data_IF_110685661939
#
_entry.id   IF_110685661939
#
_cell.length_a   1.000
_cell.length_b   1.000
_cell.length_c   1.000
_cell.angle_alpha   90.00
_cell.angle_beta   90.00
_cell.angle_gamma   90.00
#
_symmetry.space_group_name_H-M   'P 1'
#
loop_
_entity.id
_entity.type
_entity.pdbx_description
1 polymer ?
#
# COMPACT_ATOMS: atom_id res chain seq x y z
N UNK A 1 8.44 8.61 -50.23
CA UNK A 1 7.39 8.86 -48.86
C UNK A 1 7.90 8.55 -47.55
N UNK A 2 9.05 9.43 -47.08
CA UNK A 2 9.05 8.40 -45.45
C UNK A 2 7.97 8.56 -44.92
N UNK A 3 7.03 7.75 -44.56
CA UNK A 3 6.26 7.02 -43.29
C UNK A 3 7.31 6.75 -42.31
N UNK A 4 7.98 7.25 -41.78
CA UNK A 4 9.05 7.23 -40.11
C UNK A 4 7.84 8.58 -39.57
N UNK A 5 6.81 7.75 -38.95
CA UNK A 5 6.03 7.91 -37.88
C UNK A 5 7.16 7.89 -36.99
N UNK A 6 7.22 8.94 -35.55
CA UNK A 6 8.04 9.65 -34.87
C UNK A 6 7.84 8.16 -33.59
N UNK A 7 7.84 7.20 -33.65
CA UNK A 7 7.90 5.84 -32.92
C UNK A 7 8.06 6.40 -31.30
N UNK A 8 7.41 6.70 -30.79
CA UNK A 8 7.45 7.31 -29.41
C UNK A 8 8.61 5.78 -28.49
N UNK A 9 9.68 6.46 -27.89
CA UNK A 9 10.34 5.69 -27.15
C UNK A 9 9.91 5.36 -25.90
N UNK A 10 10.62 4.77 -24.89
CA UNK A 10 10.50 4.26 -23.35
C UNK A 10 11.49 5.73 -23.10
N UNK A 11 10.58 7.10 -22.19
CA UNK A 11 11.59 8.35 -21.66
C UNK A 11 11.03 7.98 -20.71
N UNK A 12 12.09 9.48 -19.57
CA UNK A 12 11.45 9.76 -18.58
C UNK A 12 10.53 11.00 -19.03
N UNK A 13 9.78 11.12 -18.06
CA UNK A 13 8.61 11.82 -17.56
C UNK A 13 9.28 13.26 -17.38
N UNK A 14 8.76 14.49 -17.67
CA UNK A 14 9.28 15.85 -17.48
C UNK A 14 8.45 16.06 -15.67
N UNK A 15 7.37 15.76 -15.96
CA UNK A 15 6.56 15.53 -14.66
C UNK A 15 6.23 14.17 -14.15
N UNK A 16 6.82 13.96 -13.38
CA UNK A 16 6.50 12.31 -12.48
C UNK A 16 5.49 12.64 -12.03
N UNK A 17 4.52 11.03 -12.12
CA UNK A 17 3.26 10.94 -11.72
C UNK A 17 3.49 10.01 -10.13
N UNK A 18 3.32 10.47 -9.28
CA UNK A 18 3.66 9.96 -7.78
C UNK A 18 2.39 8.27 -7.73
N UNK A 19 3.95 7.40 -7.25
CA UNK A 19 2.81 6.15 -7.09
C UNK A 19 1.44 5.87 -6.75
N UNK A 20 0.79 5.19 -7.09
CA UNK A 20 -0.78 4.95 -6.36
C UNK A 20 -0.67 4.82 -5.23
N UNK A 21 0.11 4.66 -4.30
CA UNK A 21 0.43 3.98 -2.83
C UNK A 21 1.83 4.03 -2.35
N UNK A 22 1.69 4.01 -1.40
CA UNK A 22 3.05 3.20 -0.82
C UNK A 22 3.06 1.66 -0.48
N UNK A 23 3.99 1.43 -1.56
CA UNK A 23 4.18 -0.22 -1.37
C UNK A 23 5.33 -0.72 -0.56
N UNK A 24 6.03 -1.38 -0.18
CA UNK A 24 7.42 -2.47 0.43
C UNK A 24 8.01 -2.42 -0.58
N UNK A 25 9.55 -2.23 -0.39
CA UNK A 25 10.32 -1.98 -1.69
C UNK A 25 10.56 -0.97 -2.75
N UNK A 26 9.24 0.00 -2.56
CA UNK A 26 8.89 0.85 -3.76
C UNK A 26 10.29 1.80 -4.02
N UNK A 27 10.52 2.39 -5.16
CA UNK A 27 11.83 2.32 -6.06
C UNK A 27 11.82 3.61 -6.10
N UNK A 28 11.50 4.80 -5.11
CA UNK A 28 11.22 6.21 -5.73
C UNK A 28 12.58 7.48 -5.18
N UNK A 29 13.79 6.43 -4.43
CA UNK A 29 14.69 6.48 -4.17
C UNK A 29 15.81 6.29 -5.42
N UNK A 30 15.87 4.89 -5.89
CA UNK A 30 16.23 4.29 -6.97
C UNK A 30 15.83 5.26 -8.19
N UNK A 31 14.83 5.80 -8.89
CA UNK A 31 14.78 6.28 -10.08
C UNK A 31 16.20 6.86 -10.88
N UNK A 32 16.92 7.50 -9.53
CA UNK A 32 17.93 8.53 -9.88
C UNK A 32 18.92 7.44 -10.43
N UNK A 33 19.00 6.00 -10.23
CA UNK A 33 19.70 4.85 -11.19
C UNK A 33 19.56 3.93 -12.11
N UNK A 34 17.73 4.30 -11.99
CA UNK A 34 16.80 3.95 -13.32
C UNK A 34 16.82 4.55 -14.26
N UNK A 35 16.86 5.93 -14.21
CA UNK A 35 16.09 6.47 -15.28
C UNK A 35 17.07 6.71 -15.79
N UNK A 36 18.54 7.78 -15.96
CA UNK A 36 19.60 7.75 -16.55
C UNK A 36 19.94 6.34 -17.02
N UNK A 37 20.03 5.32 -17.05
CA UNK A 37 20.21 4.07 -17.83
C UNK A 37 18.71 3.38 -18.35
N UNK A 38 17.89 4.15 -18.90
CA UNK A 38 17.10 3.46 -19.49
C UNK A 38 18.25 3.32 -21.21
N UNK A 39 17.41 1.66 -21.92
CA UNK A 39 18.18 1.51 -23.36
C UNK A 39 16.96 3.00 -24.28
N UNK A 40 17.67 2.91 -24.82
CA UNK A 40 17.46 4.53 -25.81
C UNK A 40 16.28 4.20 -27.02
N UNK A 41 16.20 3.15 -27.05
CA UNK A 41 15.49 2.89 -28.61
C UNK A 41 14.12 1.80 -28.20
N UNK A 42 14.23 1.54 -26.64
CA UNK A 42 13.22 0.96 -26.23
C UNK A 42 11.57 1.66 -26.94
N UNK A 43 10.78 0.51 -27.32
CA UNK A 43 9.07 0.88 -27.93
C UNK A 43 8.22 1.04 -26.29
N UNK A 44 8.05 -0.50 -26.07
CA UNK A 44 6.77 -0.63 -25.20
C UNK A 44 7.72 -0.92 -23.61
N UNK A 45 6.78 -0.63 -22.68
CA UNK A 45 7.08 -1.00 -21.20
C UNK A 45 6.01 -2.02 -20.68
N UNK A 46 7.28 -2.82 -19.73
CA UNK A 46 6.90 -4.00 -19.14
C UNK A 46 7.05 -3.94 -17.93
N UNK A 47 6.56 -3.57 -16.75
CA UNK A 47 6.79 -4.18 -14.93
C UNK A 47 6.02 -5.40 -14.74
N UNK A 48 6.25 -6.69 -14.53
CA UNK A 48 5.86 -7.67 -14.07
C UNK A 48 5.77 -7.65 -12.61
N UNK A 49 5.97 -6.99 -11.83
CA UNK A 49 6.19 -6.51 -10.88
C UNK A 49 5.60 -5.14 -10.19
N UNK A 50 4.61 -4.28 -10.91
CA UNK A 50 4.45 -3.34 -10.39
C UNK A 50 4.21 -2.40 -9.24
N UNK A 51 4.31 -3.13 -8.07
CA UNK A 51 3.84 -2.72 -6.52
C UNK A 51 2.80 -1.60 -6.77
N UNK A 52 3.94 -0.33 -6.32
CA UNK A 52 2.94 1.31 -6.17
C UNK A 52 3.13 1.66 -7.87
N UNK A 53 4.24 1.23 -8.48
CA UNK A 53 4.08 2.03 -9.72
C UNK A 53 4.54 3.41 -9.85
N UNK A 54 6.41 3.00 -8.79
CA UNK A 54 7.26 4.06 -8.76
C UNK A 54 7.47 4.39 -10.16
N UNK A 55 8.11 3.28 -10.56
CA UNK A 55 8.51 3.13 -12.01
C UNK A 55 7.61 3.43 -13.76
N UNK A 56 7.19 2.26 -13.51
CA UNK A 56 5.89 2.88 -14.35
C UNK A 56 5.48 4.23 -14.06
N UNK A 57 5.02 4.47 -13.47
CA UNK A 57 4.27 6.00 -13.69
C UNK A 57 5.05 7.46 -13.94
N UNK A 58 6.42 7.18 -13.34
CA UNK A 58 7.98 7.84 -14.06
C UNK A 58 8.30 7.64 -15.42
N UNK A 59 7.64 7.01 -16.46
CA UNK A 59 8.31 6.97 -17.75
C UNK A 59 7.17 7.16 -18.83
N UNK A 60 7.23 7.67 -20.09
CA UNK A 60 6.66 8.14 -20.86
C UNK A 60 6.76 6.75 -22.24
N UNK A 61 6.00 5.85 -22.70
CA UNK A 61 5.42 4.86 -23.44
C UNK A 61 4.57 4.96 -24.23
N UNK A 62 4.54 4.46 -25.54
CA UNK A 62 3.35 4.11 -26.26
C UNK A 62 2.48 3.50 -25.70
N UNK A 63 2.73 1.67 -25.18
CA UNK A 63 2.44 1.68 -24.62
C UNK A 63 2.77 0.59 -23.45
N UNK A 64 1.95 0.27 -21.75
CA UNK A 64 2.34 -0.31 -20.76
C UNK A 64 1.87 -1.49 -20.30
N UNK A 65 2.70 -2.64 -20.09
CA UNK A 65 2.19 -3.75 -19.41
C UNK A 65 2.58 -4.13 -17.94
N UNK A 66 1.43 -3.62 -17.24
CA UNK A 66 1.88 -4.32 -16.03
C UNK A 66 1.51 -4.65 -15.16
N UNK A 67 2.11 -5.84 -14.62
CA UNK A 67 1.91 -7.31 -13.92
C UNK A 67 1.70 -6.52 -12.12
N UNK A 68 0.82 -7.58 -11.45
CA UNK A 68 1.48 -7.80 -10.09
C UNK A 68 0.65 -9.05 -9.53
N UNK A 69 0.93 -10.20 -8.54
CA UNK A 69 0.48 -11.12 -7.98
C UNK A 69 -0.91 -10.84 -6.86
N UNK A 70 -0.73 -9.99 -6.56
CA UNK A 70 -1.79 -9.14 -5.68
C UNK A 70 -2.63 -8.55 -6.62
N UNK A 71 -4.11 -9.64 -6.13
CA UNK A 71 -5.75 -8.99 -7.09
C UNK A 71 -5.59 -7.94 -6.57
N UNK A 72 -5.99 -7.86 -5.31
CA UNK A 72 -6.20 -6.38 -4.34
C UNK A 72 -5.40 -4.93 -5.17
N UNK A 73 -4.69 -5.27 -5.36
CA UNK A 73 -3.19 -4.41 -5.98
C UNK A 73 -3.73 -3.93 -7.58
N UNK A 74 -3.89 -5.31 -8.24
CA UNK A 74 -4.65 -4.73 -9.53
C UNK A 74 -5.76 -4.53 -9.70
N UNK A 75 -6.95 -4.97 -8.42
CA UNK A 75 -8.49 -4.19 -8.81
C UNK A 75 -8.39 -2.85 -8.44
N UNK A 76 -7.19 -2.24 -7.59
CA UNK A 76 -7.17 -0.77 -7.21
C UNK A 76 -6.77 -0.32 -8.77
N UNK A 77 -5.97 -0.90 -9.31
CA UNK A 77 -5.36 -0.19 -11.09
C UNK A 77 -6.32 -0.45 -11.73
N UNK A 78 -7.38 -1.27 -11.59
CA UNK A 78 -8.40 -1.36 -12.71
C UNK A 78 -9.33 -0.28 -12.41
N UNK A 79 -9.72 -0.22 -11.44
CA UNK A 79 -11.02 0.86 -10.63
C UNK A 79 -10.58 2.35 -10.75
N UNK A 80 -8.98 2.67 -10.54
CA UNK A 80 -8.37 3.72 -11.10
C UNK A 80 -8.46 4.26 -12.46
N UNK A 81 -8.23 2.64 -12.92
CA UNK A 81 -8.09 3.20 -14.85
C UNK A 81 -9.98 3.55 -15.64
N UNK A 82 -11.03 2.48 -14.80
CA UNK A 82 -11.89 2.80 -15.21
C UNK A 82 -12.75 4.06 -14.87
N UNK A 83 -11.57 4.51 -13.83
CA UNK A 83 -12.68 5.48 -13.16
C UNK A 83 -14.13 5.46 -12.63
N UNK A 84 -14.10 4.12 -11.61
CA UNK A 84 -14.96 3.82 -11.14
C UNK A 84 -15.66 4.70 -10.47
N UNK A 85 -16.89 5.12 -10.20
CA UNK A 85 -17.34 6.28 -9.40
C UNK A 85 -18.16 5.56 -7.99
N UNK A 86 -18.38 4.41 -7.82
CA UNK A 86 -18.81 4.08 -6.47
C UNK A 86 -17.55 3.74 -5.69
N UNK A 87 -16.73 3.29 -6.09
CA UNK A 87 -15.23 3.30 -5.74
C UNK A 87 -14.79 4.52 -4.93
N UNK A 88 -14.51 5.32 -6.31
CA UNK A 88 -14.14 6.79 -5.64
C UNK A 88 -15.01 7.62 -4.83
N UNK A 89 -16.88 7.00 -4.86
CA UNK A 89 -17.55 7.97 -3.97
C UNK A 89 -17.49 7.13 -2.25
N UNK A 90 -16.93 5.63 -2.06
CA UNK A 90 -16.72 5.10 -1.39
C UNK A 90 -15.10 5.92 -0.59
N UNK A 91 -14.51 5.57 -0.89
CA UNK A 91 -13.50 6.49 -0.65
C UNK A 91 -13.69 8.09 -0.08
N UNK A 92 -14.04 8.94 -0.94
CA UNK A 92 -14.46 9.94 -0.15
C UNK A 92 -15.41 9.95 1.03
N UNK A 93 -16.67 9.07 1.00
CA UNK A 93 -17.51 8.77 2.00
C UNK A 93 -16.34 7.90 3.49
N UNK A 94 -15.17 7.09 2.90
CA UNK A 94 -14.61 6.78 4.38
C UNK A 94 -13.74 7.99 4.91
N UNK A 95 -13.21 8.38 4.25
CA UNK A 95 -12.51 9.91 4.70
C UNK A 95 -13.55 11.03 4.83
N UNK A 96 -14.51 11.21 4.36
CA UNK A 96 -15.19 11.90 5.37
C UNK A 96 -15.86 11.21 6.74
N UNK A 97 -15.79 10.88 7.00
CA UNK A 97 -16.15 9.66 7.74
C UNK A 97 -14.92 10.01 9.10
N UNK A 98 -13.98 9.65 8.20
CA UNK A 98 -12.60 9.43 9.42
C UNK A 98 -12.44 10.61 9.92
N UNK A 99 -12.53 11.80 9.34
CA UNK A 99 -12.70 13.16 10.01
C UNK A 99 -13.44 13.85 10.96
N UNK A 100 -15.00 13.39 10.12
CA UNK A 100 -16.55 13.50 11.31
C UNK A 100 -15.62 12.87 12.37
N UNK A 101 -15.00 12.03 12.75
CA UNK A 101 -15.04 11.46 14.12
C UNK A 101 -13.62 11.93 14.96
N UNK A 102 -13.39 13.29 14.51
CA UNK A 102 -12.23 14.27 14.68
C UNK A 102 -13.45 15.54 14.87
N UNK A 103 -14.46 16.05 14.58
CA UNK A 103 -15.60 16.91 14.91
C UNK A 103 -15.84 16.34 15.89
N UNK A 104 -16.28 15.33 15.98
CA UNK A 104 -17.32 14.58 17.05
C UNK A 104 -16.75 14.62 18.77
N UNK A 105 -14.99 14.47 18.46
CA UNK A 105 -14.85 14.57 19.77
C UNK A 105 -14.70 15.71 20.13
N UNK A 106 -14.27 16.54 19.40
CA UNK A 106 -14.37 18.35 19.46
C UNK A 106 -15.30 18.85 19.78
N UNK A 107 -16.20 18.51 19.14
CA UNK A 107 -17.81 19.14 19.92
C UNK A 107 -17.83 18.84 21.15
N UNK A 108 -17.64 17.60 21.40
CA UNK A 108 -17.97 17.01 22.46
C UNK A 108 -16.93 16.93 23.85
N UNK A 109 -15.56 17.67 23.39
CA UNK A 109 -14.31 17.23 24.39
C UNK A 109 -14.60 17.70 25.77
N UNK A 110 -15.48 18.89 26.23
CA UNK A 110 -15.73 18.71 27.98
C UNK A 110 -16.70 17.28 28.11
N UNK A 111 -17.57 17.13 27.88
CA UNK A 111 -18.25 15.73 28.18
C UNK A 111 -17.59 14.67 28.01
N UNK A 112 -16.63 14.74 27.29
CA UNK A 112 -16.00 12.94 27.23
C UNK A 112 -14.34 13.25 28.55
N UNK A 113 -14.15 14.37 28.62
CA UNK A 113 -13.10 14.66 29.65
C UNK A 113 -14.12 14.28 30.68
N UNK A 114 -15.23 15.19 30.97
CA UNK A 114 -15.79 14.79 32.51
C UNK A 114 -15.72 13.28 32.60
N UNK A 115 -16.33 12.76 31.51
CA UNK A 115 -16.49 11.06 31.66
C UNK A 115 -14.66 10.34 32.27
N UNK A 116 -14.17 10.44 31.10
CA UNK A 116 -12.09 10.42 31.41
C UNK A 116 -12.13 11.00 33.11
N UNK A 117 -12.44 11.84 33.90
CA UNK A 117 -11.85 12.09 34.95
C UNK A 117 -13.00 11.60 35.73
N UNK A 118 -14.21 11.90 35.58
CA UNK A 118 -14.75 10.39 37.05
C UNK A 118 -14.67 9.33 37.15
N UNK A 119 -14.06 8.40 36.14
CA UNK A 119 -13.28 7.37 36.03
C UNK A 119 -12.53 7.27 36.58
N UNK A 120 -11.55 8.32 36.78
CA UNK A 120 -9.87 8.20 36.98
C UNK A 120 -10.34 8.69 38.85
N UNK A 121 -11.10 9.83 39.38
CA UNK A 121 -10.98 9.74 40.48
C UNK A 121 -12.10 8.26 41.20
N UNK A 122 -13.02 8.11 40.45
CA UNK A 122 -13.54 6.81 41.55
C UNK A 122 -14.21 5.97 40.07
N UNK A 123 -13.10 5.01 39.85
CA UNK A 123 -13.03 4.01 38.95
C UNK A 123 -14.57 3.14 39.06
N UNK A 124 -14.98 3.07 38.09
CA UNK A 124 -16.07 2.01 37.94
C UNK A 124 -15.73 0.72 36.83
N UNK A 125 -16.82 -0.37 37.29
CA UNK A 125 -16.62 -1.81 36.84
C UNK A 125 -16.55 -1.29 35.00
N UNK A 126 -16.06 -2.49 34.47
CA UNK A 126 -16.00 -2.30 33.17
C UNK A 126 -17.12 -2.46 32.19
N UNK A 127 -18.15 -3.02 32.60
CA UNK A 127 -19.58 -3.11 32.14
C UNK A 127 -20.17 -1.43 32.46
N UNK A 128 -20.17 -0.76 33.84
CA UNK A 128 -20.50 0.42 33.99
C UNK A 128 -19.85 1.47 32.68
N UNK A 129 -18.83 1.26 33.24
CA UNK A 129 -17.92 2.32 31.97
C UNK A 129 -18.20 2.01 30.45
N UNK A 130 -18.82 0.70 29.96
CA UNK A 130 -19.44 0.66 28.98
C UNK A 130 -20.58 1.60 28.73
N UNK A 131 -21.65 0.77 29.27
CA UNK A 131 -22.45 1.68 29.54
C UNK A 131 -22.41 3.04 29.00
N UNK A 132 -21.46 3.96 29.70
CA UNK A 132 -21.72 5.52 29.67
C UNK A 132 -21.02 5.87 28.31
N UNK A 133 -20.36 4.98 27.94
CA UNK A 133 -19.78 5.56 26.59
C UNK A 133 -20.73 4.93 25.58
N UNK A 134 -21.36 3.74 25.12
CA UNK A 134 -22.47 3.55 24.63
C UNK A 134 -23.38 4.60 24.88
N UNK A 135 -23.52 5.08 25.79
CA UNK A 135 -24.43 5.83 26.16
C UNK A 135 -24.51 7.52 25.37
N UNK A 136 -23.17 7.79 25.20
CA UNK A 136 -22.51 9.25 25.03
C UNK A 136 -22.47 8.67 23.07
N UNK A 137 -22.40 7.81 22.67
CA UNK A 137 -22.62 7.53 21.21
C UNK A 137 -24.34 7.61 20.26
N UNK A 138 -24.93 7.06 21.86
CA UNK A 138 -26.45 6.77 21.10
C UNK A 138 -27.06 8.30 21.47
N UNK A 139 -26.58 9.26 22.35
CA UNK A 139 -27.51 10.40 22.70
C UNK A 139 -26.84 11.82 21.77
N UNK A 140 -25.63 10.89 20.99
CA UNK A 140 -24.81 12.09 19.98
C UNK A 140 -25.14 10.96 18.89
N UNK A 141 -26.01 10.14 18.49
CA UNK A 141 -26.41 9.07 17.03
C UNK A 141 -26.78 10.00 15.89
N UNK A 142 -26.81 11.04 15.91
CA UNK A 142 -27.55 12.21 14.44
C UNK A 142 -26.03 12.28 14.31
N UNK A 143 -24.97 12.90 14.54
CA UNK A 143 -23.29 13.26 14.56
C UNK A 143 -22.76 11.84 14.14
N UNK A 144 -23.29 10.58 14.76
CA UNK A 144 -22.33 9.01 13.86
C UNK A 144 -23.51 8.67 12.94
N UNK A 145 -25.21 9.65 12.64
CA UNK A 145 -25.11 9.24 11.24
C UNK A 145 -25.16 8.57 10.13
N UNK A 146 -23.80 9.23 9.52
CA UNK A 146 -23.14 9.20 8.29
C UNK A 146 -22.38 7.79 8.56
N UNK A 147 -21.38 7.34 9.89
CA UNK A 147 -20.94 6.29 10.34
C UNK A 147 -21.59 4.75 10.33
N UNK A 148 -22.93 5.12 10.90
CA UNK A 148 -23.79 4.10 11.05
C UNK A 148 -24.62 4.03 9.77
N UNK A 149 -25.15 4.42 8.68
CA UNK A 149 -25.33 4.21 7.40
C UNK A 149 -25.54 2.96 6.93
N UNK A 150 -26.25 2.03 6.68
CA UNK A 150 -26.30 0.83 5.65
C UNK A 150 -25.25 0.87 4.47
N UNK A 151 -25.81 2.09 3.82
CA UNK A 151 -25.36 2.22 2.51
C UNK A 151 -23.78 2.71 2.66
N UNK A 152 -22.94 2.96 3.84
CA UNK A 152 -21.83 3.30 3.95
C UNK A 152 -21.13 2.11 4.72
N UNK A 153 -21.76 2.25 5.45
CA UNK A 153 -20.93 0.71 6.52
C UNK A 153 -21.91 -0.97 6.56
N UNK A 154 -21.37 -2.05 6.63
CA UNK A 154 -22.30 -3.31 6.90
C UNK A 154 -22.08 -3.41 8.48
N UNK A 155 -22.38 -4.67 9.25
CA UNK A 155 -22.73 -4.77 10.36
C UNK A 155 -22.35 -3.36 11.37
N UNK A 156 -23.19 -2.66 11.75
CA UNK A 156 -23.02 -1.71 12.13
C UNK A 156 -23.55 -1.71 13.60
N UNK A 157 -23.86 -2.69 14.45
CA UNK A 157 -23.93 -3.19 15.64
C UNK A 157 -22.19 -3.53 16.00
N UNK A 158 -21.56 -4.39 15.51
CA UNK A 158 -20.68 -4.27 15.70
C UNK A 158 -19.17 -3.20 15.54
N UNK A 159 -19.62 -2.65 14.69
CA UNK A 159 -19.26 -0.89 15.02
C UNK A 159 -18.94 -0.04 15.54
N UNK A 160 -20.68 -0.12 16.82
CA UNK A 160 -20.60 0.38 17.75
C UNK A 160 -20.35 -0.49 18.78
N UNK A 161 -20.14 -1.66 19.36
CA UNK A 161 -19.52 -2.31 20.11
C UNK A 161 -17.51 -2.28 20.07
N UNK A 162 -16.94 -1.92 18.54
CA UNK A 162 -15.68 -1.42 18.48
C UNK A 162 -14.97 -0.26 18.86
N UNK A 163 -16.02 0.93 18.57
CA UNK A 163 -16.22 1.97 19.06
C UNK A 163 -16.38 2.22 20.53
N UNK A 164 -17.39 1.76 21.55
CA UNK A 164 -17.27 1.53 22.60
C UNK A 164 -15.96 1.01 23.55
N UNK A 165 -15.69 -0.39 22.46
CA UNK A 165 -14.50 -0.87 23.11
C UNK A 165 -12.94 -0.41 22.92
N UNK A 166 -12.90 0.77 21.95
CA UNK A 166 -11.65 1.24 21.97
C UNK A 166 -11.61 2.59 22.66
N UNK A 167 -12.45 2.81 22.93
CA UNK A 167 -12.55 3.75 24.12
C UNK A 167 -12.66 3.73 25.40
N UNK A 168 -13.11 2.28 26.04
CA UNK A 168 -13.31 2.26 27.30
C UNK A 168 -11.26 1.66 27.72
N UNK A 169 -11.33 1.12 26.40
CA UNK A 169 -9.59 0.14 26.95
C UNK A 169 -8.76 1.52 27.17
N UNK A 170 -8.99 2.47 26.19
CA UNK A 170 -8.06 3.72 26.42
C UNK A 170 -8.80 4.55 27.36
N UNK A 171 -9.51 4.58 28.09
CA UNK A 171 -9.55 5.07 29.23
C UNK A 171 -9.24 4.80 30.33
N UNK A 172 -9.20 3.30 30.36
CA UNK A 172 -8.51 2.34 31.46
C UNK A 172 -7.27 2.53 31.79
N UNK A 173 -6.56 2.25 30.23
CA UNK A 173 -4.55 2.79 30.23
C UNK A 173 -4.87 3.94 29.95
N UNK A 174 -5.07 5.10 30.40
CA UNK A 174 -4.98 6.09 30.90
C UNK A 174 -4.68 6.52 32.28
N UNK A 175 -5.35 6.01 32.76
CA UNK A 175 -5.60 6.26 34.26
C UNK A 175 -4.67 5.42 35.27
N UNK A 176 -4.68 3.98 34.82
CA UNK A 176 -3.87 3.45 34.46
C UNK A 176 -2.21 3.92 35.09
N UNK A 177 -2.08 4.39 33.61
CA UNK A 177 -0.76 5.42 33.33
C UNK A 177 -0.86 6.80 34.24
N UNK A 178 -1.19 7.08 34.28
CA UNK A 178 -1.29 8.52 35.67
C UNK A 178 -1.00 7.71 37.02
N UNK A 179 -1.75 6.89 37.26
CA UNK A 179 -1.38 6.34 38.34
C UNK A 179 0.60 6.11 39.24
N UNK A 180 1.14 6.10 37.69
CA UNK A 180 2.17 5.60 38.02
C UNK A 180 3.34 6.70 37.43
N UNK A 181 2.66 7.74 36.67
CA UNK A 181 3.86 8.80 36.13
C UNK A 181 2.90 10.26 36.40
N UNK A 182 3.05 11.33 35.71
CA UNK A 182 2.86 12.22 35.66
C UNK A 182 1.74 12.37 34.94
N UNK A 183 0.31 13.45 35.42
CA UNK A 183 -0.65 13.86 35.04
C UNK A 183 -0.72 14.10 33.75
N UNK A 184 -1.70 14.16 32.64
CA UNK A 184 -1.54 13.97 31.46
C UNK A 184 -2.41 15.37 31.11
N UNK A 185 -1.83 15.99 30.35
CA UNK A 185 -2.52 17.53 29.82
C UNK A 185 -4.09 17.52 28.96
N UNK A 186 -5.15 18.10 29.23
CA UNK A 186 -6.30 17.85 28.51
C UNK A 186 -6.11 17.80 27.35
N UNK A 187 -5.33 18.23 26.75
CA UNK A 187 -4.73 18.26 25.10
C UNK A 187 -4.18 16.70 24.85
N UNK A 188 -3.72 15.89 25.85
CA UNK A 188 -3.17 14.90 25.66
C UNK A 188 -4.37 13.49 25.67
N UNK A 189 -5.08 13.93 26.63
CA UNK A 189 -6.42 13.26 27.09
C UNK A 189 -7.33 13.38 25.92
N UNK A 190 -7.73 14.34 25.40
CA UNK A 190 -8.77 14.93 23.97
C UNK A 190 -7.81 13.77 23.08
N UNK A 191 -6.57 13.91 22.71
CA UNK A 191 -5.93 13.17 21.39
C UNK A 191 -5.95 11.68 21.86
N UNK A 192 -5.91 10.80 22.73
CA UNK A 192 -5.99 9.53 23.38
C UNK A 192 -7.53 9.35 23.05
N UNK A 193 -8.17 10.27 23.34
CA UNK A 193 -9.91 9.79 23.28
C UNK A 193 -9.84 9.82 21.27
N UNK A 194 -9.41 10.73 20.67
CA UNK A 194 -10.75 10.66 19.55
C UNK A 194 -9.41 9.63 19.05
N UNK A 195 -8.10 9.42 19.36
CA UNK A 195 -6.87 8.01 18.71
C UNK A 195 -8.18 7.17 18.96
N UNK A 196 -8.30 6.66 20.23
CA UNK A 196 -9.62 5.47 20.44
C UNK A 196 -10.68 5.47 19.42
N UNK A 197 -11.48 6.49 19.21
CA UNK A 197 -12.53 5.95 18.35
C UNK A 197 -12.34 5.74 17.26
N UNK A 198 -10.56 6.42 16.40
CA UNK A 198 -10.06 6.38 15.75
C UNK A 198 -10.10 4.84 15.52
N UNK A 199 -9.26 4.52 16.40
CA UNK A 199 -9.08 3.01 16.52
C UNK A 199 -10.18 1.96 16.66
N UNK A 200 -11.05 2.59 16.89
CA UNK A 200 -12.50 1.27 16.71
C UNK A 200 -12.95 1.86 15.32
N UNK A 201 -12.95 2.60 14.87
CA UNK A 201 -13.36 2.42 13.49
C UNK A 201 -12.44 2.11 12.75
N UNK A 202 -11.37 2.24 12.80
CA UNK A 202 -10.46 1.32 11.85
C UNK A 202 -10.51 -0.17 12.19
N UNK A 203 -10.71 -0.75 13.26
CA UNK A 203 -10.64 -1.83 13.39
C UNK A 203 -11.79 -2.84 13.32
N UNK A 204 -13.32 -1.84 12.79
CA UNK A 204 -14.41 -2.43 12.22
C UNK A 204 -14.44 -2.26 10.56
N UNK A 205 -13.29 -1.64 9.89
CA UNK A 205 -13.22 -1.56 8.96
C UNK A 205 -11.93 -2.95 8.29
N UNK A 206 -11.11 -2.99 9.45
CA UNK A 206 -10.20 -4.24 9.40
C UNK A 206 -11.02 -5.74 9.80
N UNK A 207 -12.59 -5.67 10.49
CA UNK A 207 -13.23 -6.81 10.71
C UNK A 207 -14.09 -7.18 8.69
N UNK A 208 -14.09 -5.87 8.28
CA UNK A 208 -15.20 -5.69 6.69
C UNK A 208 -14.33 -6.61 6.32
N UNK A 209 -12.72 -5.88 6.09
CA UNK A 209 -12.02 -6.77 5.15
C UNK A 209 -11.67 -8.03 5.33
N UNK A 210 -11.96 -8.38 6.56
CA UNK A 210 -11.61 -9.64 6.93
C UNK A 210 -12.83 -10.81 6.67
N UNK A 211 -14.04 -10.01 6.41
CA UNK A 211 -15.46 -10.95 5.82
C UNK A 211 -15.88 -10.55 5.09
N UNK A 212 -15.22 -9.69 3.87
CA UNK A 212 -15.78 -9.42 2.50
C UNK A 212 -16.95 -10.36 1.79
N UNK A 213 -16.31 -11.66 1.46
CA UNK A 213 -17.56 -12.11 1.10
C UNK A 213 -18.41 -12.83 2.11
N UNK A 214 -18.51 -13.04 3.27
CA UNK A 214 -19.21 -13.16 4.05
C UNK A 214 -20.42 -12.22 4.72
N UNK A 215 -20.20 -11.04 4.52
CA UNK A 215 -20.78 -9.46 4.45
C UNK A 215 -21.34 -9.30 2.59
N UNK A 216 -21.13 -10.24 1.69
CA UNK A 216 -21.56 -9.78 0.57
C UNK A 216 -21.25 -8.22 0.14
N UNK A 217 -19.84 -7.95 0.34
CA UNK A 217 -19.76 -6.39 0.01
C UNK A 217 -18.79 -6.34 -1.46
N UNK A 218 -19.72 -5.79 -2.06
CA UNK A 218 -19.07 -5.66 -3.70
C UNK A 218 -17.51 -5.08 -3.66
N UNK A 219 -16.56 -5.41 -4.78
CA UNK A 219 -15.62 -5.24 -5.14
C UNK A 219 -15.49 -3.94 -5.27
N UNK A 220 -15.47 -2.87 -5.77
CA UNK A 220 -15.44 -1.19 -5.37
C UNK A 220 -15.16 -1.21 -3.69
N UNK A 221 -16.41 -1.48 -2.94
CA UNK A 221 -16.75 -0.79 -1.75
C UNK A 221 -15.02 -2.01 -1.23
N UNK A 222 -15.26 -3.25 -0.94
CA UNK A 222 -13.73 -3.87 -0.83
C UNK A 222 -12.64 -3.37 -0.89
N UNK A 223 -11.98 -2.77 -2.65
CA UNK A 223 -11.34 -2.21 -2.68
C UNK A 223 -10.93 -0.94 -2.00
N UNK A 224 -12.03 -0.18 -1.86
CA UNK A 224 -11.75 1.29 -0.42
C UNK A 224 -11.66 0.99 0.74
N UNK A 225 -11.70 -0.10 0.86
CA UNK A 225 -11.82 -0.51 2.67
C UNK A 225 -9.62 -1.15 2.53
N UNK A 226 -9.72 -2.02 1.39
CA UNK A 226 -8.41 -2.41 1.37
C UNK A 226 -7.85 -0.63 1.37
N UNK A 227 -7.37 -0.09 0.48
CA UNK A 227 -6.79 1.20 0.59
C UNK A 227 -6.74 1.63 1.34
N UNK A 228 -7.94 2.02 2.49
CA UNK A 228 -7.69 2.66 3.29
C UNK A 228 -7.05 1.56 4.51
N UNK A 229 -7.67 0.38 4.64
CA UNK A 229 -6.32 -0.11 5.37
C UNK A 229 -4.89 -0.09 5.12
N UNK A 230 -4.32 0.07 3.88
CA UNK A 230 -3.25 -0.11 3.71
C UNK A 230 -2.79 1.57 3.76
N UNK A 231 -3.42 2.20 3.98
CA UNK A 231 -3.17 3.82 4.30
C UNK A 231 -2.83 4.18 5.78
N UNK A 232 -3.98 3.71 7.01
CA UNK A 232 -3.77 3.49 7.89
C UNK A 232 -3.32 2.61 9.16
N UNK A 233 -3.03 1.64 8.25
CA UNK A 233 -2.13 0.73 9.11
C UNK A 233 -0.55 1.18 9.74
N UNK A 234 -0.60 0.27 10.78
CA UNK A 234 0.58 0.98 11.34
C UNK A 234 1.84 0.89 10.22
N UNK A 235 3.01 1.52 10.10
CA UNK A 235 4.00 1.55 9.25
C UNK A 235 3.61 1.04 8.40
N UNK A 236 2.34 1.65 7.67
CA UNK A 236 2.05 0.70 6.23
C UNK A 236 2.44 -0.76 5.81
N UNK A 237 2.42 -1.57 6.55
CA UNK A 237 2.56 -2.90 7.11
C UNK A 237 1.67 -3.54 6.41
N UNK A 238 1.81 -4.88 5.84
CA UNK A 238 0.62 -5.68 5.53
C UNK A 238 0.85 -7.02 5.62
N UNK A 239 0.09 -7.48 6.79
CA UNK A 239 0.57 -8.88 7.16
C UNK A 239 -1.13 -9.56 7.42
N UNK A 240 -0.50 -11.03 7.28
CA UNK A 240 -1.74 -12.19 7.91
C UNK A 240 -1.31 -12.49 8.48
N UNK A 241 -2.25 -13.29 9.89
CA UNK A 241 -2.37 -14.26 10.40
C UNK A 241 -1.93 -15.72 9.96
N UNK A 242 -1.48 -16.68 10.92
CA UNK A 242 -1.95 -18.24 10.20
C UNK A 242 -3.00 -17.99 9.81
N UNK A 243 -4.59 -17.63 9.95
CA UNK A 243 -5.66 -18.02 9.55
C UNK A 243 -5.89 -17.03 8.14
N UNK A 244 -4.90 -16.41 7.44
CA UNK A 244 -5.06 -16.01 6.71
C UNK A 244 -5.58 -14.57 6.78
N UNK A 245 -5.89 -13.79 7.54
CA UNK A 245 -6.97 -12.91 8.45
C UNK A 245 -5.77 -11.80 8.05
N UNK A 246 -6.07 -10.43 8.00
CA UNK A 246 -5.39 -8.76 7.93
C UNK A 246 -5.57 -8.89 9.85
N UNK A 247 -4.24 -8.90 9.92
CA UNK A 247 -3.63 -8.33 11.51
C UNK A 247 -3.41 -7.41 11.83
N UNK A 248 -3.09 -6.25 11.48
CA UNK A 248 -2.00 -5.22 11.28
C UNK A 248 -2.97 -4.02 12.48
N UNK A 249 -2.17 -3.48 13.44
CA UNK A 249 -2.99 -2.37 14.47
C UNK A 249 -3.31 -1.15 13.26
N UNK A 250 -4.01 -0.03 13.88
CA UNK A 250 -4.41 1.08 13.94
C UNK A 250 -2.64 1.73 13.64
N UNK A 251 -2.76 2.50 12.87
CA UNK A 251 -1.09 3.39 13.00
C UNK A 251 -0.47 4.52 14.27
N UNK A 252 -1.60 4.67 14.86
CA UNK A 252 -2.26 5.25 16.09
C UNK A 252 -1.88 7.19 16.22
N UNK A 253 -2.04 7.67 17.02
CA UNK A 253 -2.44 9.10 17.27
C UNK A 253 -2.21 10.35 16.83
N UNK A 254 -0.66 9.72 15.53
CA UNK A 254 0.08 10.35 14.51
C UNK A 254 -1.21 10.13 13.19
N UNK A 255 -1.60 9.22 13.21
CA UNK A 255 -2.55 8.96 11.99
C UNK A 255 -4.03 10.27 12.17
N UNK A 256 -4.28 10.59 13.35
CA UNK A 256 -5.75 10.94 13.68
C UNK A 256 -6.09 11.77 12.55
N UNK A 257 -4.76 13.09 11.90
CA UNK A 257 -4.80 14.06 11.09
C UNK A 257 -4.98 13.46 9.66
N UNK A 258 -4.24 12.51 9.27
CA UNK A 258 -4.27 11.73 7.87
C UNK A 258 -5.64 11.81 7.20
N UNK A 259 -5.72 12.19 6.06
CA UNK A 259 -6.51 12.05 5.19
C UNK A 259 -6.53 11.76 3.60
N UNK A 260 -7.37 10.99 3.30
CA UNK A 260 -7.43 10.50 1.98
C UNK A 260 -7.46 11.37 0.73
N UNK A 261 -7.96 12.75 0.82
CA UNK A 261 -9.11 13.07 0.00
C UNK A 261 -7.91 13.71 -0.93
N UNK A 262 -6.38 14.10 -0.95
CA UNK A 262 -5.56 14.22 -1.79
C UNK A 262 -4.91 12.65 -2.56
N UNK A 263 -5.28 11.78 -2.21
CA UNK A 263 -5.09 10.23 -3.53
C UNK A 263 -6.87 10.16 -3.96
N UNK A 264 -7.64 10.80 -3.05
CA UNK A 264 -8.72 10.53 -4.31
C UNK A 264 -8.69 11.25 -5.04
N UNK A 265 -8.55 12.55 -4.95
CA UNK A 265 -8.33 13.74 -5.72
C UNK A 265 -7.11 12.95 -7.08
N UNK A 266 -6.09 12.64 -6.57
CA UNK A 266 -5.41 11.76 -7.70
C UNK A 266 -5.55 10.66 -8.26
N UNK A 267 -6.55 10.00 -8.17
CA UNK A 267 -7.12 9.02 -8.61
C UNK A 267 -7.74 9.49 -9.74
N UNK A 268 -8.53 10.56 -9.82
CA UNK A 268 -9.33 11.27 -10.39
C UNK A 268 -8.59 12.16 -11.59
N UNK A 269 -6.91 12.51 -11.62
CA UNK A 269 -6.51 13.32 -12.10
C UNK A 269 -6.20 12.74 -13.70
N UNK A 270 -6.29 13.94 -14.55
CA UNK A 270 -6.24 13.73 -15.66
C UNK A 270 -5.00 12.63 -16.70
N UNK A 271 -3.72 13.32 -16.31
CA UNK A 271 -2.36 12.85 -16.48
C UNK A 271 -2.45 10.85 -16.20
N UNK A 272 -2.60 10.59 -14.84
CA UNK A 272 -2.77 9.51 -14.53
C UNK A 272 -4.14 8.85 -15.29
N UNK A 273 -4.93 9.08 -15.75
CA UNK A 273 -6.28 8.50 -16.17
C UNK A 273 -5.76 8.50 -18.03
N UNK A 274 -4.93 9.31 -19.17
CA UNK A 274 -4.51 9.31 -19.68
C UNK A 274 -3.44 8.00 -19.76
N UNK A 275 -2.25 7.80 -19.17
CA UNK A 275 -1.64 6.72 -18.96
C UNK A 275 -1.91 5.34 -18.53
N UNK A 276 -3.10 4.92 -17.96
CA UNK A 276 -3.64 4.01 -17.58
C UNK A 276 -4.58 3.30 -18.77
N UNK A 277 -5.31 4.18 -19.75
CA UNK A 277 -6.04 4.05 -20.99
C UNK A 277 -4.93 3.79 -21.70
N UNK A 278 -3.43 3.74 -21.76
CA UNK A 278 -2.20 2.93 -22.82
C UNK A 278 -2.10 1.85 -22.15
N UNK A 279 -2.63 1.34 -21.09
CA UNK A 279 -2.34 0.32 -19.94
C UNK A 279 -2.43 -0.83 -20.10
N UNK A 280 -1.79 -2.04 -20.24
CA UNK A 280 -2.56 -3.47 -19.83
C UNK A 280 -2.34 -3.91 -18.35
N UNK A 281 -3.41 -4.31 -17.75
CA UNK A 281 -3.42 -4.15 -16.40
C UNK A 281 -3.63 -5.79 -16.54
N UNK A 282 -2.77 -6.60 -15.80
CA UNK A 282 -2.51 -8.15 -15.33
C UNK A 282 -2.49 -8.60 -14.32
N UNK A 283 -3.34 -9.62 -13.92
CA UNK A 283 -2.90 -10.49 -12.84
C UNK A 283 -2.34 -12.06 -12.97
N UNK A 284 -1.38 -11.85 -12.99
CA UNK A 284 -0.86 -13.23 -13.21
C UNK A 284 0.53 -13.69 -12.34
N UNK A 285 0.98 -15.01 -12.47
CA UNK A 285 2.09 -15.06 -12.60
C UNK A 285 2.91 -14.65 -13.65
N UNK A 286 4.19 -14.25 -12.90
CA UNK A 286 5.34 -13.08 -14.39
C UNK A 286 5.86 -13.98 -15.85
N UNK A 287 5.79 -15.38 -15.03
CA UNK A 287 6.03 -16.46 -16.36
C UNK A 287 4.94 -16.49 -17.49
N UNK A 288 3.00 -16.71 -16.90
CA UNK A 288 2.32 -16.67 -17.54
C UNK A 288 2.31 -15.11 -18.37
N UNK A 289 2.62 -14.41 -17.25
CA UNK A 289 2.15 -12.90 -17.85
C UNK A 289 3.19 -12.35 -18.66
N UNK A 290 4.59 -12.98 -18.86
CA UNK A 290 5.79 -13.06 -20.31
C UNK A 290 4.92 -13.35 -21.49
N UNK A 291 4.49 -15.27 -20.69
CA UNK A 291 3.66 -16.11 -21.75
C UNK A 291 2.65 -15.59 -22.85
N UNK A 292 1.82 -14.54 -22.13
CA UNK A 292 0.50 -14.08 -22.96
C UNK A 292 0.69 -12.51 -23.45
N UNK A 293 1.64 -11.76 -22.95
CA UNK A 293 2.46 -11.00 -23.54
C UNK A 293 3.38 -10.86 -24.43
N UNK A 294 4.02 -11.42 -24.48
CA UNK A 294 5.17 -11.96 -24.90
C UNK A 294 6.13 -10.40 -25.50
N UNK A 295 7.18 -10.07 -24.70
CA UNK A 295 8.15 -8.85 -25.11
C UNK A 295 8.92 -8.82 -25.97
N UNK A 296 8.28 -7.87 -27.06
CA UNK A 296 9.95 -8.03 -28.19
C UNK A 296 11.18 -7.18 -27.91
N UNK A 297 12.02 -7.90 -29.20
CA UNK A 297 13.56 -7.16 -28.87
C UNK A 297 13.78 -5.93 -28.85
N UNK A 298 12.82 -5.20 -29.15
CA UNK A 298 12.66 -3.21 -28.61
C UNK A 298 11.88 -3.34 -27.39
N UNK A 299 11.73 -3.88 -26.66
CA UNK A 299 11.11 -3.87 -25.91
C UNK A 299 11.63 -3.43 -24.32
N UNK A 300 11.36 -2.75 -23.48
CA UNK A 300 12.27 -2.53 -22.12
C UNK A 300 11.32 -3.03 -20.95
N UNK A 301 11.71 -4.09 -20.10
CA UNK A 301 11.30 -4.93 -19.02
C UNK A 301 11.82 -4.24 -17.77
N UNK A 302 10.97 -3.88 -16.63
CA UNK A 302 11.26 -3.23 -15.48
C UNK A 302 11.40 -4.53 -14.82
N UNK A 303 12.10 -4.84 -13.53
CA UNK A 303 11.97 -6.14 -12.83
C UNK A 303 12.13 -5.35 -11.20
N UNK A 304 11.24 -5.72 -10.48
CA UNK A 304 11.62 -5.70 -9.06
C UNK A 304 10.92 -6.66 -8.06
N UNK A 305 11.34 -7.94 -8.48
CA UNK A 305 10.72 -8.92 -7.68
C UNK A 305 10.89 -9.29 -6.22
N UNK A 306 10.07 -10.01 -5.62
CA UNK A 306 10.50 -10.17 -3.69
C UNK A 306 11.41 -10.79 -3.62
N UNK A 307 12.15 -10.26 -2.39
CA UNK A 307 13.44 -10.25 -2.12
C UNK A 307 13.63 -12.10 -1.81
N UNK A 308 14.36 -12.72 -1.87
CA UNK A 308 14.52 -13.81 -0.75
C UNK A 308 14.82 -13.66 0.15
N UNK A 309 14.13 -13.11 1.43
CA UNK A 309 14.04 -13.02 2.89
C UNK A 309 12.68 -13.63 3.30
N UNK A 310 13.20 -13.81 4.57
CA UNK A 310 11.58 -14.45 5.27
C UNK A 310 10.36 -13.55 5.61
N UNK A 311 10.86 -12.33 4.93
CA UNK A 311 9.58 -11.03 4.93
C UNK A 311 8.70 -11.57 3.96
N UNK A 312 9.06 -12.34 2.75
CA UNK A 312 8.06 -12.20 1.95
C UNK A 312 7.34 -13.21 1.80
N UNK A 313 7.60 -13.89 2.95
CA UNK A 313 6.44 -15.07 3.82
C UNK A 313 5.44 -14.52 4.13
N UNK A 314 5.66 -13.23 5.06
CA UNK A 314 4.57 -12.34 5.61
C UNK A 314 3.36 -11.70 4.88
N UNK A 315 3.46 -12.09 3.79
CA UNK A 315 2.50 -11.05 2.44
C UNK A 315 1.52 -11.74 1.92
N UNK A 316 1.89 -13.33 2.24
CA UNK A 316 1.25 -14.34 1.74
C UNK A 316 1.38 -14.45 -0.36
N UNK A 317 2.36 -13.82 -0.26
CA UNK A 317 3.13 -13.84 -1.85
C UNK A 317 4.65 -14.62 -1.54
N UNK A 318 4.76 -16.51 -1.56
CA UNK A 318 5.74 -17.24 -1.75
C UNK A 318 6.57 -16.77 -3.01
N UNK A 319 7.54 -16.04 -2.96
CA UNK A 319 8.45 -15.77 -4.39
C UNK A 319 9.97 -15.86 -3.54
N UNK A 320 10.20 -17.48 -3.52
CA UNK A 320 11.35 -18.49 -2.83
C UNK A 320 12.38 -18.47 -4.09
N UNK A 321 13.02 -18.85 -3.55
CA UNK A 321 14.85 -19.30 -4.05
C UNK A 321 14.73 -19.85 -5.75
N UNK A 322 12.86 -21.24 -6.02
CA UNK A 322 12.59 -21.75 -7.04
C UNK A 322 12.31 -20.48 -8.67
N UNK A 323 11.62 -19.60 -7.51
CA UNK A 323 11.14 -18.55 -8.44
C UNK A 323 12.12 -17.73 -9.04
N UNK A 324 12.93 -17.47 -8.48
CA UNK A 324 13.97 -16.63 -8.49
C UNK A 324 14.66 -17.29 -9.75
N UNK A 325 15.26 -18.41 -9.80
CA UNK A 325 15.69 -19.42 -10.84
C UNK A 325 14.55 -19.48 -11.57
N UNK A 326 13.37 -19.35 -11.54
CA UNK A 326 12.40 -19.52 -12.60
C UNK A 326 12.50 -18.59 -13.99
N UNK A 327 12.93 -17.03 -12.97
CA UNK A 327 12.93 -15.37 -13.24
C UNK A 327 13.97 -15.62 -14.14
N UNK A 328 15.50 -15.55 -13.75
CA UNK A 328 16.64 -15.84 -14.02
C UNK A 328 16.74 -16.78 -15.32
N UNK A 329 16.53 -17.97 -15.01
CA UNK A 329 16.78 -18.53 -16.58
C UNK A 329 15.90 -18.22 -18.00
N UNK A 330 14.03 -17.55 -17.44
CA UNK A 330 13.65 -16.48 -18.68
C UNK A 330 14.56 -15.63 -19.28
N UNK A 331 14.88 -14.41 -18.28
CA UNK A 331 15.70 -13.47 -18.52
C UNK A 331 17.03 -13.81 -19.46
N UNK A 332 17.72 -14.71 -19.09
CA UNK A 332 18.95 -14.82 -19.43
C UNK A 332 18.83 -16.07 -21.06
N UNK A 333 17.80 -17.08 -21.24
CA UNK A 333 17.76 -18.24 -22.20
C UNK A 333 16.51 -17.70 -23.29
N UNK A 334 15.39 -16.44 -22.55
CA UNK A 334 14.60 -16.79 -23.66
C UNK A 334 13.75 -15.46 -23.94
N UNK A 335 14.68 -14.18 -23.08
CA UNK A 335 13.68 -12.69 -22.97
C UNK A 335 14.74 -12.30 -24.21
N UNK A 336 14.39 -12.01 -25.03
CA UNK A 336 15.26 -10.69 -26.41
C UNK A 336 15.12 -9.54 -26.09
N UNK A 337 13.97 -9.05 -25.11
CA UNK A 337 13.85 -7.63 -25.00
C UNK A 337 14.92 -7.29 -24.24
N UNK A 338 14.92 -5.50 -23.98
CA UNK A 338 16.15 -5.18 -22.83
C UNK A 338 15.26 -5.62 -21.58
N UNK A 339 16.37 -5.52 -20.61
CA UNK A 339 15.64 -6.07 -19.23
C UNK A 339 16.56 -5.07 -18.04
N UNK A 340 16.12 -4.29 -16.87
CA UNK A 340 16.90 -4.11 -16.24
C UNK A 340 16.46 -4.41 -14.53
N UNK A 341 16.62 -5.20 -13.81
CA UNK A 341 16.45 -6.00 -12.58
C UNK A 341 17.06 -5.29 -11.18
N UNK A 342 16.32 -4.91 -9.98
CA UNK A 342 17.20 -4.08 -9.42
C UNK A 342 16.69 -5.39 -8.30
N UNK A 343 17.79 -6.18 -7.57
CA UNK A 343 17.52 -7.09 -6.39
C UNK A 343 18.53 -6.51 -5.34
N UNK A 344 18.22 -7.35 -4.10
CA UNK A 344 19.02 -7.01 -2.80
C UNK A 344 20.52 -8.14 -3.26
N UNK A 345 21.30 -8.07 -3.34
CA UNK A 345 23.11 -8.64 -3.32
C UNK A 345 22.85 -9.41 -2.53
N UNK A 346 22.84 -11.08 -2.59
CA UNK A 346 23.24 -12.19 -2.09
C UNK A 346 24.13 -13.11 -2.67
N UNK A 347 24.96 -14.29 -2.37
CA UNK A 347 25.37 -15.06 -3.30
C UNK A 347 24.87 -16.24 -3.84
N UNK A 348 23.43 -16.14 -3.31
CA UNK A 348 22.29 -16.95 -4.15
C UNK A 348 22.51 -16.31 -5.60
N UNK A 349 21.81 -14.80 -5.85
CA UNK A 349 21.47 -14.03 -6.84
C UNK A 349 22.71 -14.06 -7.75
N UNK A 350 23.87 -13.45 -7.03
CA UNK A 350 24.99 -13.55 -7.86
C UNK A 350 25.62 -14.97 -8.43
N UNK A 351 25.22 -16.34 -8.10
CA UNK A 351 25.49 -17.43 -8.80
C UNK A 351 24.23 -17.29 -9.86
N UNK A 352 23.08 -16.91 -10.08
CA UNK A 352 22.14 -16.73 -10.89
C UNK A 352 22.51 -15.98 -12.09
N UNK A 353 22.90 -14.53 -11.51
CA UNK A 353 23.43 -13.54 -12.63
C UNK A 353 25.36 -13.19 -12.78
N UNK A 354 25.86 -14.10 -13.31
CA UNK A 354 27.16 -13.97 -13.54
C UNK A 354 27.71 -13.20 -14.33
N UNK A 355 28.30 -12.35 -14.28
CA UNK A 355 28.66 -10.68 -14.65
C UNK A 355 29.58 -11.24 -16.42
N UNK A 356 29.19 -10.71 -17.01
CA UNK A 356 29.62 -11.12 -18.91
C UNK A 356 28.80 -12.59 -19.37
N UNK A 357 27.86 -12.94 -18.44
CA UNK A 357 26.92 -14.21 -19.44
C UNK A 357 26.22 -13.92 -20.41
N UNK A 358 26.39 -14.35 -21.89
CA UNK A 358 25.47 -14.04 -22.86
C UNK A 358 24.49 -14.78 -22.51
N UNK A 359 23.43 -13.59 -23.13
CA UNK A 359 21.78 -13.50 -23.21
C UNK A 359 21.30 -13.88 -24.29
N UNK A 360 19.78 -14.16 -24.48
CA UNK A 360 19.17 -14.55 -25.28
C UNK A 360 19.25 -13.16 -26.52
N UNK A 361 19.26 -12.12 -26.22
CA UNK A 361 19.31 -10.85 -27.03
C UNK A 361 20.49 -11.05 -27.83
N UNK A 362 21.76 -11.87 -28.13
CA UNK A 362 22.75 -11.68 -28.45
C UNK A 362 24.15 -10.63 -27.71
N UNK A 363 23.39 -10.14 -26.06
CA UNK A 363 24.41 -9.42 -25.38
C UNK A 363 24.42 -10.03 -24.05
N UNK A 364 25.06 -9.32 -23.50
CA UNK A 364 25.50 -10.05 -21.98
C UNK A 364 25.06 -9.84 -21.09
N UNK A 365 25.09 -9.64 -19.51
CA UNK A 365 24.88 -9.82 -18.57
C UNK A 365 25.87 -8.27 -17.58
N UNK A 366 25.31 -7.36 -17.47
CA UNK A 366 25.94 -6.43 -17.03
C UNK A 366 25.73 -5.94 -15.33
N UNK A 367 26.28 -6.61 -14.47
CA UNK A 367 26.08 -6.49 -13.18
C UNK A 367 26.62 -5.19 -12.25
N UNK A 368 26.10 -4.33 -11.88
CA UNK A 368 26.40 -3.37 -11.32
C UNK A 368 25.64 -3.17 -9.81
N UNK A 369 26.59 -2.70 -8.84
CA UNK A 369 26.55 -2.25 -7.59
C UNK A 369 26.06 -1.46 -6.48
N UNK A 370 25.30 -1.32 -6.58
CA UNK A 370 24.82 0.26 -5.58
C UNK A 370 24.39 -0.06 -4.32
N UNK A 371 24.62 0.82 -3.56
CA UNK A 371 24.57 1.25 -1.61
C UNK A 371 22.89 1.53 -1.63
N UNK A 372 22.04 0.56 -0.76
CA UNK A 372 20.49 1.06 -0.25
C UNK A 372 20.70 1.54 1.02
N UNK A 373 19.85 2.10 1.44
CA UNK A 373 19.52 2.78 2.75
C UNK A 373 18.50 2.28 3.05
N UNK A 374 17.80 1.74 4.21
CA UNK A 374 16.44 1.08 4.30
C UNK A 374 16.30 2.53 5.13
N UNK A 375 14.74 2.72 5.72
CA UNK A 375 14.09 3.25 6.44
C UNK A 375 13.62 2.81 7.68
N UNK A 376 13.28 1.90 7.46
CA UNK A 376 12.89 0.67 8.52
C UNK A 376 13.33 -0.58 8.48
N UNK A 377 14.72 -1.01 9.24
CA UNK A 377 14.82 -2.41 9.48
C UNK A 377 14.02 -3.19 10.30
N UNK A 378 13.33 -4.57 10.23
CA UNK A 378 12.94 -5.13 11.52
C UNK A 378 13.11 -6.20 11.73
N UNK A 379 14.15 -6.35 11.20
CA UNK A 379 15.13 -7.65 11.82
C UNK A 379 16.65 -7.12 12.31
N UNK A 380 17.71 -6.32 11.51
CA UNK A 380 18.73 -5.69 12.23
C UNK A 380 18.25 -4.10 12.61
N UNK A 381 18.18 -3.29 13.59
CA UNK A 381 18.34 -2.94 13.74
C UNK A 381 19.61 -1.32 13.36
N UNK A 382 20.47 -2.16 13.49
CA UNK A 382 21.91 -1.77 13.52
C UNK A 382 22.46 -1.74 11.51
N UNK A 383 21.78 -2.67 10.79
CA UNK A 383 22.57 -3.38 9.35
C UNK A 383 21.05 -2.20 8.56
N UNK A 384 21.37 -0.64 8.83
CA UNK A 384 20.52 -0.11 7.51
C UNK A 384 21.06 -0.38 6.37
N UNK A 385 22.09 -0.35 5.92
CA UNK A 385 22.86 -0.46 4.37
C UNK A 385 22.60 -1.86 3.83
N UNK A 386 22.28 -2.13 2.87
CA UNK A 386 22.09 -3.21 2.05
C UNK A 386 22.97 -3.09 0.91
N UNK A 387 23.39 -3.61 0.50
CA UNK A 387 24.30 -3.26 -0.84
C UNK A 387 23.05 -4.49 -2.61
N UNK A 388 22.87 -3.63 -3.40
CA UNK A 388 21.65 -3.92 -4.21
C UNK A 388 22.20 -4.13 -5.47
N UNK A 389 21.92 -5.11 -6.29
CA UNK A 389 22.07 -5.17 -7.48
C UNK A 389 21.08 -4.74 -9.07
N UNK A 390 22.15 -3.43 -9.81
CA UNK A 390 21.40 -3.74 -11.03
C UNK A 390 21.86 -4.08 -12.03
N UNK A 391 21.25 -5.12 -12.66
CA UNK A 391 21.51 -5.86 -13.50
C UNK A 391 20.73 -6.04 -15.12
N UNK A 392 21.48 -5.69 -16.34
CA UNK A 392 20.62 -5.38 -17.52
C UNK A 392 21.78 -6.64 -18.24
N UNK A 393 20.94 -6.64 -19.74
CA UNK A 393 21.29 -7.10 -20.59
C UNK A 393 21.81 -6.39 -21.88
N UNK A 394 22.33 -5.09 -21.66
CA UNK A 394 22.91 -4.15 -22.47
C UNK A 394 23.46 -3.12 -21.74
N UNK A 395 24.67 -2.35 -22.22
CA UNK A 395 25.45 -1.66 -20.85
C UNK A 395 24.71 -0.25 -20.77
N UNK A 396 25.55 0.29 -19.58
CA UNK A 396 24.55 1.17 -19.19
C UNK A 396 25.71 2.35 -19.01
N UNK A 397 25.59 3.75 -18.57
CA UNK A 397 26.15 4.86 -18.49
C UNK A 397 27.19 4.20 -16.98
#
# INVERSE_FOLDING_TARGET
MNLKGNMKVVTPKEKRLPPLLKYPGGKEKELKYILPNLPSDANHYYEPFVGGGSVYLSLDSERYYINDKSAELIGLYRLVAQQNEVFLEKLRQIDHNWMNVSRIVQNHEEELLQIYQTYRITPCGAPELKETISRFVKDHEEEFNGLLNGNFNAAIEHFTEELTESVCNKIVRMASLEKKAKELSKEDVSANIEGAFKSGFYTHFRYLYNHIDELGIEEPFGAAIWFFMREYCYSSMFRYNKEGKFNVPYGGISYNRKSMGKKTAYFCNAELAKQLRKTVVANLDFEAFFEQYAPGERDFIFLDPPYDTEFSAYAGNEFGQGDQTRLADYLIRRCRAYFMLIIKNTDFILGLYPDGLATANGDRLYVNRFDKRYTVSFQDRNDKNAEHLLITNYPIK
#
